data_IF_278802175551
#
_entry.id   IF_278802175551
#
_cell.length_a   1.000
_cell.length_b   1.000
_cell.length_c   1.000
_cell.angle_alpha   90.00
_cell.angle_beta   90.00
_cell.angle_gamma   90.00
#
_symmetry.space_group_name_H-M   'P 1'
#
loop_
_entity.id
_entity.type
_entity.pdbx_description
1 polymer ?
#
# COMPACT_ATOMS: atom_id res chain seq x y z
N UNK A 1 5.29 -14.88 23.17
CA UNK A 1 5.68 -13.39 22.49
C UNK A 1 6.78 -12.96 22.75
N UNK A 2 7.60 -13.19 21.40
CA UNK A 2 9.08 -12.96 21.29
C UNK A 2 8.87 -10.99 21.89
N UNK A 3 8.96 -10.41 21.06
CA UNK A 3 9.05 -8.82 21.73
C UNK A 3 7.91 -8.28 21.97
N UNK A 4 7.24 -8.56 23.79
CA UNK A 4 6.10 -8.06 24.25
C UNK A 4 6.47 -6.56 24.47
N UNK A 5 4.89 -5.76 24.47
CA UNK A 5 4.43 -4.35 24.78
C UNK A 5 4.95 -4.39 26.28
N UNK A 6 5.87 -2.75 26.30
CA UNK A 6 6.01 -2.20 27.47
C UNK A 6 4.58 -2.07 28.65
N UNK A 7 4.52 -2.02 29.76
CA UNK A 7 3.74 -1.04 30.53
C UNK A 7 4.16 0.27 30.60
N UNK A 8 4.37 0.32 29.18
CA UNK A 8 4.98 2.27 29.37
C UNK A 8 3.34 3.14 28.64
N UNK A 9 2.89 3.81 29.59
CA UNK A 9 1.83 4.60 28.37
C UNK A 9 2.09 4.81 27.18
N UNK A 10 1.49 4.58 25.89
CA UNK A 10 1.52 4.85 24.84
C UNK A 10 2.84 4.47 24.06
N UNK A 11 3.13 3.58 24.43
CA UNK A 11 4.29 2.63 24.19
C UNK A 11 3.93 1.16 23.33
N UNK A 12 3.78 0.44 22.23
CA UNK A 12 3.85 -0.41 21.52
C UNK A 12 4.82 -1.25 20.40
N UNK A 13 4.78 -2.53 20.67
CA UNK A 13 5.71 -2.98 19.71
C UNK A 13 4.50 -3.59 18.30
N UNK A 14 5.04 -2.88 17.24
CA UNK A 14 4.21 -3.29 16.34
C UNK A 14 5.06 -3.35 15.01
N UNK A 15 4.26 -3.87 13.81
CA UNK A 15 4.43 -4.46 12.52
C UNK A 15 5.05 -5.17 12.22
N UNK A 16 5.88 -6.14 12.73
CA UNK A 16 6.98 -7.23 12.54
C UNK A 16 6.97 -8.06 11.61
N UNK A 17 7.66 -7.69 11.02
CA UNK A 17 8.33 -8.24 9.23
C UNK A 17 9.67 -9.25 9.72
N UNK A 18 9.48 -10.22 8.88
CA UNK A 18 10.09 -10.97 8.91
C UNK A 18 10.82 -11.23 7.27
N UNK A 19 12.52 -11.50 7.71
CA UNK A 19 13.51 -11.54 6.17
C UNK A 19 14.06 -12.58 6.84
N UNK A 20 14.01 -13.45 5.79
CA UNK A 20 14.99 -15.30 5.27
C UNK A 20 16.43 -14.75 4.75
N UNK A 21 17.28 -14.58 5.49
CA UNK A 21 18.88 -14.59 4.01
C UNK A 21 18.84 -15.67 3.35
N UNK A 22 19.96 -15.24 2.74
CA UNK A 22 20.63 -16.54 1.98
C UNK A 22 21.40 -17.41 2.21
N UNK A 23 21.39 -17.20 3.79
CA UNK A 23 22.12 -18.29 4.25
C UNK A 23 21.00 -19.11 5.44
N UNK A 24 20.06 -18.79 4.87
CA UNK A 24 18.76 -19.26 5.92
C UNK A 24 18.59 -19.08 7.35
N UNK A 25 19.42 -17.82 7.72
CA UNK A 25 19.10 -16.81 9.37
C UNK A 25 17.92 -16.49 8.50
N UNK A 26 16.98 -16.41 9.68
CA UNK A 26 15.91 -15.75 10.01
C UNK A 26 15.69 -14.25 10.44
N UNK A 27 15.48 -13.20 10.48
CA UNK A 27 15.39 -12.11 10.65
C UNK A 27 13.83 -11.39 11.43
N UNK A 28 13.95 -11.14 12.85
CA UNK A 28 12.67 -9.95 12.68
C UNK A 28 12.94 -8.54 12.79
N UNK A 29 12.21 -7.69 12.33
CA UNK A 29 12.16 -6.42 12.75
C UNK A 29 10.45 -5.65 12.99
N UNK A 30 10.65 -4.70 14.19
CA UNK A 30 9.45 -4.47 14.89
C UNK A 30 9.52 -2.87 15.07
N UNK A 31 8.44 -1.93 14.91
CA UNK A 31 8.56 -0.63 15.42
C UNK A 31 8.69 -0.77 16.90
N UNK A 32 8.99 0.37 17.87
CA UNK A 32 9.16 0.32 19.28
C UNK A 32 8.49 1.43 20.22
N UNK A 33 7.65 2.36 19.10
CA UNK A 33 7.07 3.30 19.32
C UNK A 33 6.86 3.96 20.62
N UNK A 34 8.48 4.53 21.02
CA UNK A 34 8.78 5.67 21.85
C UNK A 34 8.81 4.77 23.20
N UNK A 35 8.81 3.48 23.08
CA UNK A 35 9.56 2.24 24.07
C UNK A 35 10.80 2.85 24.50
N UNK A 36 11.37 2.58 23.79
CA UNK A 36 13.17 3.26 23.43
C UNK A 36 13.38 4.66 22.79
N UNK A 37 13.93 5.64 23.84
CA UNK A 37 14.38 6.85 23.47
C UNK A 37 14.97 7.21 22.20
N UNK A 38 14.78 7.81 21.19
CA UNK A 38 15.88 7.75 19.84
C UNK A 38 16.06 6.18 19.15
N UNK A 39 15.04 5.52 19.20
CA UNK A 39 15.22 4.26 18.93
C UNK A 39 14.04 3.91 18.04
N UNK A 40 13.46 3.44 16.97
CA UNK A 40 11.86 3.73 16.38
C UNK A 40 11.77 2.15 15.92
N UNK A 41 13.06 1.67 15.88
CA UNK A 41 13.08 0.14 15.25
C UNK A 41 14.05 -0.36 16.50
N UNK A 42 13.57 -2.13 16.32
CA UNK A 42 14.04 -3.76 17.09
C UNK A 42 14.37 -4.19 15.75
N UNK A 43 15.57 -5.02 15.78
CA UNK A 43 15.83 -5.91 15.13
C UNK A 43 16.54 -7.28 15.68
N UNK A 44 15.96 -8.09 15.55
CA UNK A 44 16.72 -9.59 15.99
C UNK A 44 16.83 -10.54 14.84
N UNK A 45 18.07 -11.68 15.40
CA UNK A 45 18.12 -12.66 14.67
C UNK A 45 17.39 -13.90 15.58
N UNK A 46 16.30 -14.41 15.06
CA UNK A 46 15.69 -15.56 15.52
C UNK A 46 16.75 -17.18 15.61
N UNK A 47 16.38 -17.92 16.96
CA UNK A 47 16.79 -18.65 17.05
C UNK A 47 16.70 -19.99 16.11
N UNK A 48 16.91 -20.93 15.88
CA UNK A 48 16.33 -22.25 15.27
C UNK A 48 14.81 -22.47 15.44
N UNK A 49 14.51 -22.41 16.97
CA UNK A 49 13.60 -22.73 17.12
C UNK A 49 11.67 -21.67 16.90
N UNK A 50 12.52 -20.71 16.53
CA UNK A 50 11.67 -19.72 15.83
C UNK A 50 10.91 -18.46 16.60
N UNK A 51 10.92 -18.87 18.50
CA UNK A 51 10.33 -18.60 19.59
C UNK A 51 11.49 -17.58 20.06
N UNK A 52 12.84 -17.26 20.22
CA UNK A 52 13.77 -16.86 21.02
C UNK A 52 14.86 -16.06 19.78
N UNK A 53 15.48 -14.90 20.70
CA UNK A 53 16.17 -14.47 19.59
C UNK A 53 17.56 -14.73 19.84
N UNK A 54 18.72 -14.98 19.36
CA UNK A 54 20.04 -15.32 19.60
C UNK A 54 20.71 -13.75 19.47
N UNK A 55 20.54 -12.97 18.70
CA UNK A 55 20.95 -11.79 18.76
C UNK A 55 19.67 -10.55 18.78
N UNK A 56 20.10 -9.60 19.11
CA UNK A 56 18.90 -8.44 19.08
C UNK A 56 19.88 -6.85 19.31
N UNK A 57 19.14 -6.01 18.41
CA UNK A 57 19.77 -4.73 18.02
C UNK A 57 18.71 -3.49 18.17
N UNK A 58 18.72 -2.65 18.65
CA UNK A 58 17.58 -1.51 18.44
C UNK A 58 18.31 -1.07 17.35
N UNK A 59 18.03 -0.07 16.21
CA UNK A 59 18.03 1.04 15.63
C UNK A 59 17.79 2.19 15.77
N UNK A 60 19.14 2.90 15.67
CA UNK A 60 18.89 4.22 16.45
C UNK A 60 18.00 5.32 15.35
N UNK A 61 18.09 5.94 15.36
CA UNK A 61 17.20 7.40 14.59
C UNK A 61 17.85 7.78 13.71
N UNK A 62 19.24 8.06 14.20
CA UNK A 62 20.15 8.06 13.04
C UNK A 62 20.64 7.23 12.21
N UNK A 63 20.33 6.13 12.15
CA UNK A 63 20.46 5.35 10.93
C UNK A 63 19.31 5.00 10.07
N UNK A 64 17.92 5.32 10.55
CA UNK A 64 16.18 5.63 10.42
C UNK A 64 15.64 6.74 10.54
N UNK A 65 16.12 7.60 9.87
CA UNK A 65 15.74 8.73 10.39
C UNK A 65 14.07 9.35 9.96
N UNK A 66 13.41 9.61 10.78
CA UNK A 66 12.06 10.44 11.16
C UNK A 66 11.39 8.52 10.98
N UNK A 67 12.01 7.37 11.60
CA UNK A 67 11.07 5.90 11.31
C UNK A 67 10.09 6.46 12.25
N UNK A 68 8.62 6.07 11.64
CA UNK A 68 7.40 5.82 12.38
C UNK A 68 7.12 4.24 12.45
N UNK A 69 6.91 3.23 11.62
CA UNK A 69 6.48 2.68 11.44
C UNK A 69 6.72 1.64 10.36
N UNK A 70 6.42 -0.01 10.47
CA UNK A 70 5.96 -0.79 9.00
C UNK A 70 7.74 -0.90 8.61
N UNK A 71 8.40 -1.26 9.11
CA UNK A 71 10.05 -1.76 9.09
C UNK A 71 9.99 -2.95 7.82
N UNK A 72 10.80 -2.96 6.72
CA UNK A 72 10.85 -4.07 5.61
C UNK A 72 11.87 -4.01 5.22
N UNK A 73 12.59 -5.27 5.29
CA UNK A 73 13.76 -5.36 5.13
C UNK A 73 13.74 -6.49 3.51
N UNK A 74 14.95 -6.13 2.44
CA UNK A 74 15.20 -7.03 1.63
C UNK A 74 16.63 -6.83 1.31
N UNK A 75 16.88 -7.74 0.81
CA UNK A 75 18.25 -8.49 0.16
C UNK A 75 18.46 -7.96 -1.06
N UNK A 76 19.34 -7.47 -1.61
CA UNK A 76 19.63 -7.41 -3.36
C UNK A 76 21.51 -6.94 -3.64
N UNK A 77 21.86 -8.26 -4.35
CA UNK A 77 23.27 -7.99 -4.82
C UNK A 77 23.96 -7.73 -3.68
N UNK A 78 24.18 -8.34 -2.33
CA UNK A 78 24.56 -7.80 -0.90
C UNK A 78 24.36 -7.13 -0.48
N UNK A 79 23.55 -5.74 -1.03
CA UNK A 79 22.85 -4.55 -0.40
C UNK A 79 21.95 -5.00 0.85
N UNK A 80 21.38 -5.11 1.77
CA UNK A 80 20.33 -4.90 2.76
C UNK A 80 19.52 -3.67 2.44
N UNK A 81 18.28 -4.01 2.32
CA UNK A 81 17.66 -2.50 1.80
C UNK A 81 16.70 -2.24 2.96
N UNK A 82 16.99 -1.63 3.93
CA UNK A 82 15.95 -0.94 5.13
C UNK A 82 14.82 -0.25 4.37
N UNK A 83 13.75 -0.72 4.25
CA UNK A 83 12.54 0.51 3.81
C UNK A 83 11.68 0.68 5.35
N UNK A 84 11.17 1.66 5.39
CA UNK A 84 10.00 2.12 6.57
C UNK A 84 8.83 3.09 6.43
N UNK A 85 8.07 3.14 7.09
CA UNK A 85 7.06 4.47 6.78
C UNK A 85 7.51 5.38 8.17
N UNK A 86 7.20 6.90 7.34
CA UNK A 86 7.62 8.16 8.24
C UNK A 86 5.87 9.13 8.04
N UNK A 87 5.88 10.26 8.72
CA UNK A 87 5.68 11.14 9.19
C UNK A 87 4.23 10.66 9.47
N UNK A 88 2.87 11.04 9.84
CA UNK A 88 1.47 10.58 10.16
C UNK A 88 0.71 9.93 9.13
N UNK A 89 0.49 8.38 9.45
CA UNK A 89 -0.14 7.97 8.81
C UNK A 89 -1.84 8.37 8.70
N UNK A 90 -2.54 9.54 9.66
CA UNK A 90 -3.38 10.23 9.21
C UNK A 90 -3.73 11.32 8.37
N UNK A 91 -2.41 11.24 7.21
CA UNK A 91 -2.13 12.54 6.42
C UNK A 91 -1.49 12.12 5.53
N UNK A 92 -1.24 13.16 4.36
CA UNK A 92 -0.41 13.31 3.25
C UNK A 92 1.38 13.47 3.48
N UNK A 93 2.06 13.68 4.82
CA UNK A 93 2.84 13.50 5.07
C UNK A 93 3.50 12.04 5.78
N UNK A 94 2.39 10.72 5.41
CA UNK A 94 2.87 9.36 5.54
C UNK A 94 3.74 9.57 3.95
N UNK A 95 4.57 8.39 4.34
CA UNK A 95 5.60 8.53 3.17
C UNK A 95 6.38 6.87 3.61
N UNK A 96 7.20 6.55 2.31
CA UNK A 96 8.41 5.17 2.45
C UNK A 96 9.73 5.77 2.25
N UNK A 97 10.73 5.51 3.40
CA UNK A 97 11.83 5.85 3.08
C UNK A 97 12.96 5.08 3.19
N UNK A 98 14.21 4.63 3.08
CA UNK A 98 15.00 4.04 3.31
C UNK A 98 16.29 4.60 3.72
N UNK A 99 17.24 3.14 3.98
CA UNK A 99 18.24 3.18 4.51
C UNK A 99 19.44 1.72 3.92
N UNK A 100 20.47 1.55 3.45
CA UNK A 100 21.38 0.96 3.36
C UNK A 100 22.57 -0.21 4.58
N UNK A 101 22.74 -0.98 4.11
CA UNK A 101 23.46 -1.56 5.20
C UNK A 101 24.38 -3.02 3.96
N UNK A 102 25.14 -3.28 4.49
CA UNK A 102 26.11 -4.59 4.00
C UNK A 102 25.78 -5.71 4.96
N UNK A 103 24.97 -5.50 6.40
CA UNK A 103 24.69 -6.86 7.08
C UNK A 103 23.13 -6.12 7.68
N UNK A 104 22.47 -7.49 7.88
CA UNK A 104 21.14 -7.43 8.28
C UNK A 104 20.29 -6.33 8.80
N UNK A 105 21.54 -6.29 10.03
CA UNK A 105 20.88 -5.51 11.32
C UNK A 105 21.41 -4.11 11.37
N UNK A 106 21.91 -3.51 10.22
CA UNK A 106 23.14 -3.22 10.21
C UNK A 106 24.70 -2.48 10.60
N UNK A 107 24.91 -1.47 11.10
CA UNK A 107 24.95 -0.26 10.51
C UNK A 107 23.76 -0.02 9.70
N UNK A 108 23.13 0.64 9.30
CA UNK A 108 22.01 1.39 8.07
C UNK A 108 23.33 3.29 8.27
N UNK A 109 22.64 3.18 6.57
CA UNK A 109 22.85 4.64 6.00
C UNK A 109 21.91 5.05 5.42
N UNK A 110 21.04 6.03 5.61
CA UNK A 110 19.77 6.78 5.21
C UNK A 110 20.22 7.16 3.76
N UNK A 111 19.23 6.93 3.55
CA UNK A 111 19.24 7.24 1.89
C UNK A 111 18.47 8.46 0.89
N UNK A 112 17.47 8.39 2.19
CA UNK A 112 16.30 9.08 1.62
C UNK A 112 14.42 8.72 1.19
N UNK A 113 13.51 9.24 0.61
CA UNK A 113 12.53 9.25 0.66
C UNK A 113 12.29 8.57 -0.84
N UNK A 114 11.61 7.16 -0.98
CA UNK A 114 11.25 6.95 -1.95
C UNK A 114 9.68 6.41 -2.44
N UNK A 115 8.89 6.84 -1.63
CA UNK A 115 7.71 6.82 -1.83
C UNK A 115 6.91 8.11 -1.24
N UNK A 116 6.20 9.46 -1.92
CA UNK A 116 5.15 10.42 -0.79
C UNK A 116 3.54 10.43 -2.01
N UNK A 117 3.23 11.61 -1.04
CA UNK A 117 2.16 12.00 -1.47
C UNK A 117 2.48 12.19 -3.13
N UNK A 118 1.79 12.05 -4.32
CA UNK A 118 2.18 12.80 -5.69
C UNK A 118 1.62 14.29 -5.69
N UNK A 119 2.12 14.58 -6.95
CA UNK A 119 2.04 16.21 -7.07
C UNK A 119 1.28 16.90 -6.79
N UNK A 120 -0.03 16.15 -7.41
CA UNK A 120 -1.74 16.68 -7.81
C UNK A 120 -2.45 16.78 -6.20
N UNK A 121 -1.87 15.57 -5.76
CA UNK A 121 -2.39 14.88 -4.32
C UNK A 121 -3.30 13.94 -4.14
N UNK A 122 -3.67 13.55 -5.69
CA UNK A 122 -4.81 12.68 -5.68
C UNK A 122 -3.97 10.83 -5.11
N UNK A 123 -2.68 11.09 -5.20
CA UNK A 123 -2.68 9.69 -4.09
C UNK A 123 -1.72 10.30 -3.10
N UNK A 124 -2.28 10.01 -1.84
CA UNK A 124 -2.10 11.00 -0.60
C UNK A 124 -1.61 9.69 0.38
N UNK A 125 -0.77 10.46 1.45
CA UNK A 125 -0.19 9.48 2.06
C UNK A 125 0.10 7.63 2.08
N UNK A 126 0.94 7.42 1.04
CA UNK A 126 1.19 6.23 0.65
C UNK A 126 2.69 5.73 2.05
N UNK A 127 1.85 4.36 1.79
CA UNK A 127 3.10 3.90 3.20
C UNK A 127 2.97 2.55 3.41
N UNK A 128 3.12 1.83 4.34
CA UNK A 128 2.88 0.42 5.20
C UNK A 128 3.34 -0.35 4.03
N UNK A 129 4.50 0.11 3.39
CA UNK A 129 4.53 -1.23 1.83
C UNK A 129 4.87 -2.54 2.47
N UNK A 130 4.69 -3.21 1.53
CA UNK A 130 5.85 -4.43 1.11
C UNK A 130 6.72 -4.60 -0.29
N UNK A 131 7.29 -5.55 -0.50
CA UNK A 131 8.23 -5.71 -2.07
C UNK A 131 7.97 -6.72 -2.77
N UNK A 132 6.97 -6.89 -3.77
CA UNK A 132 6.87 -8.14 -4.27
C UNK A 132 8.15 -8.21 -5.30
N UNK A 133 9.00 -9.74 -5.79
CA UNK A 133 9.64 -9.53 -6.53
C UNK A 133 9.00 -10.53 -7.72
N UNK A 134 8.82 -10.29 -8.57
CA UNK A 134 8.89 -11.49 -10.17
C UNK A 134 9.82 -11.64 -10.70
N UNK A 135 10.56 -12.35 -11.14
CA UNK A 135 11.72 -12.65 -11.46
C UNK A 135 12.58 -11.78 -11.41
N UNK A 136 13.20 -10.67 -12.36
CA UNK A 136 14.26 -9.98 -12.11
C UNK A 136 13.59 -8.08 -12.29
N UNK A 137 12.34 -8.73 -12.18
CA UNK A 137 11.59 -7.14 -11.66
C UNK A 137 10.86 -7.08 -9.89
N UNK A 138 10.72 -5.67 -9.69
CA UNK A 138 10.31 -5.66 -7.83
C UNK A 138 9.10 -4.31 -8.16
N UNK A 139 8.31 -4.70 -7.55
CA UNK A 139 7.10 -3.79 -7.71
C UNK A 139 6.99 -3.86 -5.45
N UNK A 140 6.58 -2.75 -5.90
CA UNK A 140 6.50 -1.79 -4.42
C UNK A 140 4.33 -2.03 -4.31
N UNK A 141 4.45 -2.80 -3.17
CA UNK A 141 3.12 -3.07 -2.91
C UNK A 141 2.63 -2.16 -1.68
N UNK A 142 1.86 -1.40 -1.30
CA UNK A 142 1.40 -0.10 -0.23
C UNK A 142 -0.13 0.29 -0.67
N UNK A 143 -0.58 0.71 1.14
CA UNK A 143 -1.72 1.21 0.57
C UNK A 143 -1.69 3.22 0.45
N UNK A 144 -2.92 3.71 -0.02
CA UNK A 144 -2.70 5.25 0.32
C UNK A 144 -4.36 5.38 0.77
N UNK A 145 -4.59 6.58 1.40
CA UNK A 145 -5.54 6.93 1.29
C UNK A 145 -6.75 6.71 0.48
N UNK A 146 -8.17 6.88 0.73
CA UNK A 146 -8.98 6.99 -0.64
C UNK A 146 -9.18 8.03 -0.78
N UNK A 147 -9.83 8.43 -1.73
CA UNK A 147 -10.29 9.69 -2.55
C UNK A 147 -11.72 9.95 -2.91
N UNK A 148 -12.55 10.70 -2.25
CA UNK A 148 -11.94 11.65 -1.80
C UNK A 148 -11.36 10.83 -0.32
N UNK A 149 -10.72 12.01 0.79
CA UNK A 149 -10.41 11.65 2.05
C UNK A 149 -11.28 11.24 2.88
N UNK A 150 -11.80 9.88 3.63
CA UNK A 150 -12.44 10.04 4.41
C UNK A 150 -12.00 9.61 5.62
N UNK A 151 -12.83 9.34 6.97
CA UNK A 151 -11.99 9.14 8.03
C UNK A 151 -10.67 9.10 8.41
N UNK A 152 -9.94 10.51 8.32
CA UNK A 152 -8.98 10.56 8.66
C UNK A 152 -7.86 9.52 7.87
N UNK A 153 -8.27 9.14 7.03
CA UNK A 153 -7.31 8.27 6.37
C UNK A 153 -6.99 6.86 7.08
N UNK A 154 -7.68 6.44 7.89
CA UNK A 154 -8.23 4.85 7.81
C UNK A 154 -8.98 4.19 7.24
N UNK A 155 -9.55 5.01 5.53
CA UNK A 155 -10.01 4.11 4.62
C UNK A 155 -8.69 4.19 3.46
N UNK A 156 -8.01 2.64 3.36
CA UNK A 156 -7.06 2.50 2.66
C UNK A 156 -7.47 1.64 1.38
N UNK A 157 -6.62 2.02 0.37
CA UNK A 157 -6.89 1.51 -1.06
C UNK A 157 -5.27 0.83 -1.22
N UNK A 158 -5.32 -0.19 -1.50
CA UNK A 158 -4.48 -1.23 -2.40
C UNK A 158 -3.33 -0.64 -3.35
N UNK A 159 -2.50 -0.52 -3.22
CA UNK A 159 -1.78 0.35 -4.75
C UNK A 159 -0.40 -0.68 -4.80
N UNK A 160 -0.21 -0.50 -6.44
CA UNK A 160 0.79 -1.73 -6.59
C UNK A 160 1.46 -0.58 -7.83
N UNK A 161 3.01 -0.47 -7.88
CA UNK A 161 3.82 0.51 -8.70
C UNK A 161 5.12 -0.17 -8.67
N UNK A 162 5.86 -0.13 -10.16
CA UNK A 162 7.16 -1.01 -10.22
C UNK A 162 8.25 0.22 -9.39
N UNK A 163 9.18 -0.87 -8.97
CA UNK A 163 9.92 -0.21 -8.18
C UNK A 163 11.44 -0.72 -8.93
N UNK A 164 12.55 0.67 -9.28
CA UNK A 164 13.43 0.84 -9.83
C UNK A 164 14.70 1.24 -9.34
N UNK A 165 15.84 0.21 -9.64
CA UNK A 165 16.97 1.41 -8.59
C UNK A 165 17.97 1.23 -9.53
N UNK A 166 18.62 2.15 -9.46
CA UNK A 166 20.00 3.21 -10.55
C UNK A 166 21.10 2.02 -10.65
N UNK A 167 21.85 2.36 -11.34
CA UNK A 167 22.99 1.47 -11.77
C UNK A 167 24.22 1.53 -10.55
N UNK A 168 24.06 2.57 -9.45
CA UNK A 168 24.59 2.36 -7.92
C UNK A 168 23.98 1.81 -7.15
N UNK A 169 22.56 1.07 -7.08
CA UNK A 169 22.06 0.06 -6.57
C UNK A 169 21.19 1.48 -5.92
N UNK A 170 20.90 2.17 -5.96
CA UNK A 170 19.83 2.99 -4.86
C UNK A 170 18.81 2.72 -5.74
N UNK A 171 17.43 3.09 -4.66
CA UNK A 171 16.25 2.95 -5.33
C UNK A 171 15.89 4.23 -6.09
N UNK A 172 14.98 4.00 -6.99
CA UNK A 172 15.07 5.44 -7.90
C UNK A 172 13.50 6.03 -7.24
N UNK A 173 13.37 6.69 -6.62
CA UNK A 173 11.94 7.70 -5.89
C UNK A 173 10.99 7.22 -7.21
N UNK A 174 9.95 6.46 -6.53
CA UNK A 174 8.76 5.81 -7.34
C UNK A 174 7.36 6.83 -7.25
N UNK A 175 7.40 6.87 -8.50
CA UNK A 175 6.24 7.68 -8.64
C UNK A 175 4.66 6.90 -8.85
N UNK A 176 4.17 7.62 -7.74
CA UNK A 176 2.78 6.47 -7.17
C UNK A 176 1.98 6.92 -8.45
N UNK A 177 1.56 5.88 -9.04
CA UNK A 177 -0.12 6.03 -10.24
C UNK A 177 -1.54 5.67 -9.61
N UNK A 178 -2.50 6.07 -10.18
CA UNK A 178 -3.23 5.70 -10.50
C UNK A 178 -3.63 4.20 -11.24
N UNK A 179 -3.17 4.13 -12.53
CA UNK A 179 -3.41 2.70 -13.11
C UNK A 179 -2.67 1.46 -12.45
N UNK A 180 -1.34 1.98 -11.74
CA UNK A 180 -0.72 0.89 -11.14
C UNK A 180 0.47 0.06 -12.32
N UNK A 181 0.43 -1.45 -12.34
CA UNK A 181 1.41 -2.11 -12.63
C UNK A 181 0.45 -2.58 -14.01
N UNK A 182 -0.99 -2.89 -13.87
CA UNK A 182 -1.36 -3.59 -14.83
C UNK A 182 -1.35 -5.12 -14.67
N UNK A 183 -2.14 -5.63 -15.64
CA UNK A 183 -1.40 -7.26 -16.03
C UNK A 183 -0.59 -7.46 -15.47
N UNK A 184 -0.05 -8.54 -14.62
CA UNK A 184 1.87 -9.12 -15.25
C UNK A 184 1.53 -9.44 -16.40
N UNK A 185 2.44 -9.57 -17.53
CA UNK A 185 2.13 -10.35 -18.32
C UNK A 185 3.00 -11.86 -18.54
N UNK A 186 1.75 -12.38 -18.27
CA UNK A 186 1.22 -14.14 -18.97
C UNK A 186 -0.19 -14.11 -18.85
N UNK A 187 -0.06 -14.49 -20.20
CA UNK A 187 -1.68 -14.56 -20.52
C UNK A 187 -2.78 -13.96 -19.88
N UNK A 188 -2.91 -13.12 -19.59
CA UNK A 188 -4.37 -12.64 -19.08
C UNK A 188 -4.49 -11.79 -20.79
N UNK A 189 -5.65 -11.82 -21.34
CA UNK A 189 -5.96 -11.33 -22.68
C UNK A 189 -6.71 -9.85 -21.85
N UNK A 190 -6.08 -8.48 -22.26
CA UNK A 190 -6.49 -7.31 -21.75
C UNK A 190 -7.59 -7.24 -22.26
N UNK A 191 -8.36 -7.44 -21.64
CA UNK A 191 -9.92 -6.88 -22.03
C UNK A 191 -10.19 -5.32 -21.97
N UNK A 192 -10.47 -4.66 -22.79
CA UNK A 192 -10.87 -3.37 -22.85
C UNK A 192 -12.24 -3.30 -21.80
N UNK A 193 -11.88 -2.27 -20.96
CA UNK A 193 -12.82 -1.66 -20.21
C UNK A 193 -13.46 -0.70 -21.10
N UNK A 194 -14.59 -1.18 -21.13
CA UNK A 194 -16.08 -0.81 -22.17
C UNK A 194 -16.99 0.90 -21.19
N UNK A 195 -16.75 0.06 -19.69
CA UNK A 195 -17.39 1.42 -18.75
C UNK A 195 -16.39 2.95 -18.56
N UNK A 196 -15.18 2.49 -19.08
CA UNK A 196 -14.01 3.83 -18.94
C UNK A 196 -14.87 5.01 -19.39
N UNK A 197 -15.05 6.00 -18.93
CA UNK A 197 -15.62 7.19 -19.44
C UNK A 197 -17.11 8.05 -19.64
N UNK A 198 -17.54 6.65 -19.56
CA UNK A 198 -19.43 6.40 -20.09
C UNK A 198 -20.03 7.24 -19.57
N UNK A 199 -21.05 7.54 -20.65
CA UNK A 199 -21.87 9.16 -20.04
C UNK A 199 -22.48 7.79 -18.82
N UNK A 200 -23.06 8.78 -17.17
CA UNK A 200 -23.03 7.72 -16.17
C UNK A 200 -24.46 8.39 -15.77
N UNK A 201 -25.52 7.90 -15.62
CA UNK A 201 -26.98 8.38 -15.02
C UNK A 201 -27.17 7.57 -13.68
N UNK A 202 -27.94 7.65 -12.88
CA UNK A 202 -28.26 7.50 -11.41
C UNK A 202 -29.52 8.15 -11.01
N UNK A 203 -29.97 7.03 -9.86
CA UNK A 203 -31.04 7.57 -9.27
C UNK A 203 -31.08 8.72 -8.07
N UNK A 204 -29.82 8.52 -7.54
CA UNK A 204 -29.50 9.62 -6.74
C UNK A 204 -27.91 9.47 -6.60
N UNK A 205 -27.12 10.62 -5.66
CA UNK A 205 -26.22 10.41 -5.31
C UNK A 205 -26.04 11.27 -3.93
N UNK A 206 -25.10 10.69 -3.09
CA UNK A 206 -24.89 11.38 -1.72
C UNK A 206 -25.00 12.94 -1.35
N UNK A 207 -23.51 13.05 -1.99
CA UNK A 207 -23.05 14.15 -2.39
C UNK A 207 -21.88 14.35 -3.49
N UNK A 208 -21.43 15.71 -3.66
CA UNK A 208 -20.25 15.75 -4.49
C UNK A 208 -19.01 15.15 -4.76
N UNK A 209 -19.13 14.45 -3.21
CA UNK A 209 -17.78 13.55 -3.64
C UNK A 209 -17.76 12.13 -3.85
N UNK A 210 -19.37 11.92 -4.29
CA UNK A 210 -19.69 10.18 -4.24
C UNK A 210 -20.63 10.17 -5.63
N UNK A 211 -20.43 11.04 -6.62
CA UNK A 211 -21.01 10.82 -8.11
C UNK A 211 -21.27 10.15 -8.96
N UNK A 212 -21.90 9.72 -9.77
CA UNK A 212 -22.39 8.51 -10.35
C UNK A 212 -20.85 8.30 -11.17
N UNK A 213 -20.10 9.30 -12.21
CA UNK A 213 -18.81 9.44 -12.66
C UNK A 213 -17.84 8.65 -11.69
N UNK A 214 -18.03 8.08 -11.32
CA UNK A 214 -16.83 7.48 -10.09
C UNK A 214 -17.22 6.13 -10.09
N UNK A 215 -18.03 5.88 -10.56
CA UNK A 215 -18.34 4.18 -11.08
C UNK A 215 -17.82 3.52 -11.76
N UNK A 216 -17.08 4.37 -13.07
CA UNK A 216 -16.66 4.53 -14.30
C UNK A 216 -15.62 5.17 -14.47
N UNK A 217 -14.70 5.34 -13.97
CA UNK A 217 -13.67 6.15 -13.95
C UNK A 217 -11.77 5.50 -13.47
N UNK A 218 -12.42 4.19 -13.15
CA UNK A 218 -11.01 3.46 -13.26
C UNK A 218 -10.37 3.36 -11.99
N UNK A 219 -10.72 4.23 -10.92
CA UNK A 219 -10.05 4.67 -9.86
C UNK A 219 -10.55 4.18 -8.63
N UNK A 220 -9.98 3.30 -8.18
CA UNK A 220 -10.36 2.30 -7.05
C UNK A 220 -10.68 3.41 -5.62
N UNK A 221 -10.04 4.91 -5.83
CA UNK A 221 -10.08 5.90 -4.80
C UNK A 221 -11.53 6.63 -4.73
N UNK A 222 -12.62 6.32 -5.49
CA UNK A 222 -13.90 6.73 -5.43
C UNK A 222 -14.73 5.79 -5.95
N UNK A 223 -15.82 6.39 -5.25
CA UNK A 223 -17.12 5.58 -5.68
C UNK A 223 -18.20 6.25 -5.71
N UNK A 224 -19.36 5.70 -6.61
CA UNK A 224 -20.69 6.38 -6.15
C UNK A 224 -21.30 5.63 -5.37
N UNK A 225 -21.94 6.80 -4.38
CA UNK A 225 -22.94 6.38 -3.08
C UNK A 225 -24.25 6.85 -3.60
N UNK A 226 -25.06 6.26 -3.47
CA UNK A 226 -26.82 6.93 -3.31
C UNK A 226 -26.84 7.53 -2.12
N UNK A 227 -28.11 8.22 -1.82
CA UNK A 227 -28.53 9.01 -1.18
C UNK A 227 -29.36 7.78 0.14
N UNK A 228 -30.21 7.13 -0.49
CA UNK A 228 -31.20 6.51 -0.05
C UNK A 228 -30.53 4.89 0.37
N UNK A 229 -31.11 4.10 0.93
CA UNK A 229 -30.79 2.78 1.57
C UNK A 229 -31.94 2.40 0.90
N UNK A 230 -32.74 2.60 -0.21
CA UNK A 230 -34.22 1.97 -0.92
C UNK A 230 -33.30 1.42 -2.17
N UNK A 231 -34.22 1.33 -3.25
CA UNK A 231 -34.14 0.49 -4.44
C UNK A 231 -33.43 1.86 -5.63
N UNK A 232 -32.07 2.15 -6.00
CA UNK A 232 -31.40 2.71 -6.59
C UNK A 232 -31.03 2.26 -7.78
N UNK A 233 -30.58 2.87 -8.35
CA UNK A 233 -30.05 2.39 -9.75
C UNK A 233 -28.89 3.57 -10.33
N UNK A 234 -27.94 2.91 -10.92
CA UNK A 234 -27.03 3.35 -12.11
C UNK A 234 -27.13 2.87 -13.21
N UNK A 235 -27.29 3.91 -14.51
CA UNK A 235 -27.28 3.68 -15.57
C UNK A 235 -25.82 3.54 -16.24
N UNK A 236 -25.21 2.83 -17.31
CA UNK A 236 -23.73 3.58 -18.03
C UNK A 236 -23.87 3.39 -19.81
N UNK A 237 -24.06 4.45 -20.74
CA UNK A 237 -24.59 4.39 -21.64
C UNK A 237 -22.82 4.38 -22.48
N UNK A 238 -22.98 3.02 -23.15
CA UNK A 238 -21.65 2.86 -23.78
C UNK A 238 -21.53 3.62 -25.51
N UNK A 239 -22.64 4.07 -25.34
CA UNK A 239 -22.47 5.09 -26.76
C UNK A 239 -23.11 3.99 -28.38
N UNK A 240 -22.71 3.09 -28.12
CA UNK A 240 -23.53 2.46 -29.13
C UNK A 240 -23.15 0.89 -28.74
N UNK A 241 -24.12 -0.27 -29.31
CA UNK A 241 -24.62 -1.30 -28.90
C UNK A 241 -22.71 -2.35 -28.66
N UNK A 242 -22.23 -3.17 -27.66
CA UNK A 242 -21.13 -3.51 -27.57
C UNK A 242 -21.52 -4.84 -26.85
N UNK A 243 -20.72 -5.93 -27.11
CA UNK A 243 -20.75 -6.95 -26.50
C UNK A 243 -20.14 -7.28 -25.59
N UNK A 244 -20.75 -7.25 -24.03
CA UNK A 244 -19.68 -7.49 -23.59
C UNK A 244 -19.81 -9.07 -22.61
N UNK A 245 -18.66 -9.21 -22.33
CA UNK A 245 -18.02 -10.35 -22.08
C UNK A 245 -17.94 -10.87 -20.30
N UNK A 246 -17.73 -9.60 -19.64
CA UNK A 246 -17.84 -9.78 -18.60
C UNK A 246 -18.21 -8.13 -17.56
N UNK A 247 -18.98 -8.42 -16.47
CA UNK A 247 -19.14 -7.12 -15.94
C UNK A 247 -18.41 -7.19 -14.19
N UNK A 248 -17.43 -6.55 -13.74
CA UNK A 248 -16.86 -6.53 -12.27
C UNK A 248 -17.70 -5.05 -11.84
N UNK A 249 -18.12 -5.71 -10.63
CA UNK A 249 -18.60 -4.87 -9.61
C UNK A 249 -17.99 -4.69 -8.55
N UNK A 250 -17.44 -3.90 -7.75
CA UNK A 250 -16.45 -3.56 -7.19
C UNK A 250 -17.57 -2.69 -5.43
N UNK A 251 -17.46 -3.07 -4.57
CA UNK A 251 -18.07 -2.69 -3.37
C UNK A 251 -17.34 -2.22 -2.09
N UNK A 252 -17.74 -0.90 -1.47
CA UNK A 252 -16.59 -0.66 -0.82
C UNK A 252 -16.33 -1.34 0.72
N UNK A 253 -17.46 -1.87 0.99
CA UNK A 253 -17.03 -3.04 1.95
C UNK A 253 -17.33 -4.91 1.63
N UNK A 254 -16.12 -5.53 1.05
CA UNK A 254 -16.13 -6.75 1.17
C UNK A 254 -16.80 -7.96 1.79
N UNK A 255 -17.18 -6.82 3.08
CA UNK A 255 -17.49 -7.55 4.51
C UNK A 255 -19.26 -7.73 4.54
N UNK A 256 -19.97 -6.63 3.56
CA UNK A 256 -20.96 -6.16 3.48
C UNK A 256 -21.97 -7.48 2.39
N UNK A 257 -23.50 -7.57 2.65
CA UNK A 257 -24.06 -7.92 1.84
C UNK A 257 -24.70 -7.02 0.81
N UNK A 258 -24.88 -7.17 -0.73
CA UNK A 258 -25.43 -6.52 -1.67
C UNK A 258 -26.20 -7.23 -2.51
N UNK A 259 -27.20 -6.38 -2.75
CA UNK A 259 -28.63 -7.15 -3.50
C UNK A 259 -28.79 -6.62 -4.70
N UNK A 260 -28.37 -6.78 -6.28
CA UNK A 260 -28.20 -5.84 -7.49
C UNK A 260 -28.80 -6.92 -8.26
N UNK A 261 -29.39 -6.19 -9.42
CA UNK A 261 -29.94 -6.76 -10.90
C UNK A 261 -29.11 -6.11 -11.94
N UNK A 262 -28.47 -6.77 -12.52
CA UNK A 262 -27.96 -6.47 -13.86
C UNK A 262 -28.95 -6.62 -15.13
N UNK A 263 -28.93 -5.56 -15.55
CA UNK A 263 -29.81 -5.30 -16.70
C UNK A 263 -28.82 -4.64 -18.02
N UNK A 264 -29.63 -5.28 -19.40
CA UNK A 264 -28.70 -4.12 -20.50
C UNK A 264 -30.20 -4.36 -21.29
N UNK A 265 -30.08 -3.07 -22.70
CA UNK A 265 -30.66 -2.74 -23.20
C UNK A 265 -29.72 -2.44 -24.47
N UNK A 266 -29.82 -1.90 -25.67
CA UNK A 266 -29.54 -1.53 -27.38
C UNK A 266 -30.18 -0.52 -27.47
N UNK A 267 -31.17 0.06 -26.83
CA UNK A 267 -32.29 1.20 -27.04
C UNK A 267 -31.49 2.51 -26.64
#
# INVERSE_FOLDING_TARGET
VLVPDRFVTNAITLDGQTFVDDDGSVYLYWGTWGIYKGFGCGAGKLASDMKSFTETRLIPNTEATDFFEAPFVMKRKGIYYFMYSSGSCHDHTYRVQYATSDKPMGPYTYRGCILETNTDGTIHGPGHHSVLKEGNEYYMVYHRHDNPHSNRGFHRQLCVDRMEFAEDGSIKPLIPTHDGIGALASSVVKSKNLALGAKVRASSFYDADFRPEYAVDDNNGTLWRPRGMGQEWIEMDLGVARQIQTIWTQFEYGTQFYQYLIETSVD
#
